data_IF_657832386705
#
_entry.id   IF_657832386705
#
_cell.length_a   1.000
_cell.length_b   1.000
_cell.length_c   1.000
_cell.angle_alpha   90.00
_cell.angle_beta   90.00
_cell.angle_gamma   90.00
#
_symmetry.space_group_name_H-M   'P 1'
#
loop_
_entity.id
_entity.type
_entity.pdbx_description
1 polymer ?
#
# COMPACT_ATOMS: atom_id res chain seq x y z
N UNK A 1 -1.54 17.74 19.50
CA UNK A 1 0.21 17.87 19.77
C UNK A 1 0.46 18.07 17.88
N UNK A 2 2.05 18.75 17.39
CA UNK A 2 2.15 18.51 16.21
C UNK A 2 3.05 16.82 16.47
N UNK A 3 3.22 16.28 15.65
CA UNK A 3 3.82 14.43 15.23
C UNK A 3 4.97 14.77 15.13
N UNK A 4 5.44 14.19 14.98
CA UNK A 4 6.56 13.73 14.02
C UNK A 4 6.44 12.32 13.36
N UNK A 5 6.68 11.85 11.68
CA UNK A 5 6.31 11.24 11.01
C UNK A 5 7.39 10.74 10.49
N UNK A 6 7.77 9.41 10.39
CA UNK A 6 8.59 9.35 9.02
C UNK A 6 7.73 8.37 8.31
N UNK A 7 8.70 8.21 6.76
CA UNK A 7 7.44 7.63 5.84
C UNK A 7 8.40 7.39 4.94
N UNK A 8 9.16 5.85 4.99
CA UNK A 8 9.10 5.42 4.21
C UNK A 8 8.88 5.48 2.56
N UNK A 9 9.65 6.19 1.50
CA UNK A 9 9.03 6.38 0.09
C UNK A 9 8.44 7.69 0.02
N UNK A 10 9.41 8.27 -0.85
CA UNK A 10 8.74 9.76 -1.21
C UNK A 10 7.83 10.15 -2.53
N UNK A 11 7.07 9.08 -2.85
CA UNK A 11 6.70 8.28 -3.95
C UNK A 11 5.00 8.58 -3.25
N UNK A 12 4.45 7.69 -3.58
CA UNK A 12 2.99 7.58 -2.65
C UNK A 12 3.22 7.99 -1.38
N UNK A 13 4.17 7.50 -0.65
CA UNK A 13 3.93 8.56 0.91
C UNK A 13 3.96 9.53 0.75
N UNK A 14 3.93 10.18 -0.08
CA UNK A 14 3.76 12.27 -0.45
C UNK A 14 2.15 12.53 -0.32
N UNK A 15 1.57 11.53 -0.70
CA UNK A 15 0.20 11.98 -0.55
C UNK A 15 -0.60 11.61 0.50
N UNK A 16 -0.30 10.44 1.59
CA UNK A 16 -0.13 10.51 3.04
C UNK A 16 0.55 11.56 3.85
N UNK A 17 1.60 11.50 3.18
CA UNK A 17 2.65 13.06 4.20
C UNK A 17 2.11 14.32 3.70
N UNK A 18 1.59 14.88 2.32
CA UNK A 18 1.02 15.72 2.06
C UNK A 18 -0.79 16.02 3.55
N UNK A 19 -1.70 14.88 3.18
CA UNK A 19 -2.47 15.30 4.57
C UNK A 19 -1.83 15.67 5.87
N UNK A 20 -1.34 14.80 6.24
CA UNK A 20 -0.54 14.98 7.55
C UNK A 20 0.02 16.43 7.55
N UNK A 21 0.88 16.86 6.48
CA UNK A 21 1.48 18.69 6.78
C UNK A 21 0.63 19.53 6.41
N UNK A 22 -1.03 19.41 5.94
CA UNK A 22 -2.42 20.60 6.24
C UNK A 22 -2.73 19.66 7.41
N UNK A 23 -2.75 18.78 8.40
CA UNK A 23 -3.39 18.77 9.49
C UNK A 23 -2.47 19.40 10.39
N UNK A 24 -1.22 19.95 10.45
CA UNK A 24 -0.11 20.59 10.91
C UNK A 24 0.72 20.06 11.74
N UNK A 25 0.90 18.42 10.94
CA UNK A 25 2.18 17.40 11.53
C UNK A 25 3.39 17.56 10.41
N UNK A 26 4.76 16.90 11.33
CA UNK A 26 5.86 17.11 10.51
C UNK A 26 6.04 16.29 10.34
N UNK A 27 6.77 15.98 8.73
CA UNK A 27 6.98 14.69 7.64
C UNK A 27 8.70 14.92 7.50
N UNK A 28 8.88 13.44 7.79
CA UNK A 28 10.14 13.03 7.21
C UNK A 28 10.24 11.77 5.85
N UNK A 29 9.91 12.15 4.48
CA UNK A 29 10.17 11.06 3.29
C UNK A 29 11.48 10.49 3.59
N UNK A 30 11.93 9.49 3.33
CA UNK A 30 13.29 8.48 3.57
C UNK A 30 12.63 8.24 1.78
N UNK A 31 13.99 8.63 1.18
CA UNK A 31 14.15 8.06 -0.19
C UNK A 31 15.48 8.08 -0.53
N UNK A 32 15.80 8.11 -2.13
CA UNK A 32 17.40 8.46 -2.50
C UNK A 32 17.54 9.77 -2.37
N UNK A 33 18.97 10.05 -2.49
CA UNK A 33 19.68 11.48 -2.31
C UNK A 33 19.21 12.53 -2.72
N UNK A 34 19.15 11.62 -4.45
CA UNK A 34 18.72 13.08 -5.19
C UNK A 34 17.26 13.75 -5.07
N UNK A 35 16.73 13.05 -4.62
CA UNK A 35 15.60 13.03 -4.26
C UNK A 35 15.22 13.77 -2.60
N UNK A 36 15.98 13.55 -2.26
CA UNK A 36 15.90 14.17 -0.08
C UNK A 36 16.55 15.05 -1.00
N UNK A 37 17.83 15.72 -1.61
CA UNK A 37 17.81 17.05 -1.95
C UNK A 37 16.97 18.23 -3.00
N UNK A 38 16.12 17.15 -3.62
CA UNK A 38 15.19 17.68 -4.53
C UNK A 38 14.01 18.21 -3.37
N UNK A 39 13.91 17.52 -2.71
CA UNK A 39 12.66 17.33 -1.92
C UNK A 39 13.04 18.81 -0.49
N UNK A 40 13.85 19.07 -0.25
CA UNK A 40 14.53 20.30 0.82
C UNK A 40 14.89 21.00 0.21
N UNK A 41 15.08 21.35 -1.22
CA UNK A 41 15.47 22.33 -2.26
C UNK A 41 14.12 22.77 -2.57
N UNK A 42 12.97 22.06 -3.11
CA UNK A 42 11.67 22.25 -3.55
C UNK A 42 10.73 22.66 -2.52
N UNK A 43 10.80 21.41 -1.57
CA UNK A 43 9.46 20.84 -1.36
C UNK A 43 8.89 19.70 -1.91
N UNK A 44 7.54 19.15 -1.78
CA UNK A 44 6.68 18.47 -2.71
C UNK A 44 5.23 19.03 -3.12
N UNK A 45 4.66 18.41 -3.88
CA UNK A 45 4.12 19.25 -4.91
C UNK A 45 2.95 17.87 -5.16
N UNK A 46 1.48 17.44 -4.60
CA UNK A 46 0.25 16.27 -4.52
C UNK A 46 -0.84 17.49 -5.01
N UNK A 47 -0.95 16.71 -6.34
CA UNK A 47 -2.00 17.45 -7.27
C UNK A 47 -3.76 16.62 -6.97
N UNK A 48 -4.95 17.17 -5.92
CA UNK A 48 -5.97 16.64 -5.69
C UNK A 48 -7.00 17.53 -6.32
N UNK A 49 -7.50 16.63 -7.06
CA UNK A 49 -8.87 17.23 -7.59
C UNK A 49 -10.16 17.92 -6.24
N UNK A 50 -10.58 18.82 -6.14
CA UNK A 50 -11.31 18.50 -4.82
C UNK A 50 -13.18 18.49 -5.17
N UNK A 51 -13.74 18.39 -5.07
CA UNK A 51 -15.17 18.45 -5.06
C UNK A 51 -15.54 19.52 -5.84
N UNK A 52 -16.68 19.02 -7.19
CA UNK A 52 -16.88 20.37 -8.44
C UNK A 52 -15.84 21.40 -8.50
N UNK A 53 -14.72 20.89 -8.60
CA UNK A 53 -13.90 21.55 -10.00
C UNK A 53 -13.25 20.42 -10.52
N UNK A 54 -12.88 21.02 -11.79
CA UNK A 54 -13.04 20.59 -12.88
C UNK A 54 -11.25 20.08 -12.86
N UNK A 55 -10.31 20.73 -12.69
CA UNK A 55 -8.71 20.66 -12.81
C UNK A 55 -8.16 20.19 -11.45
N UNK A 56 -7.23 19.45 -11.09
CA UNK A 56 -6.46 19.20 -10.02
C UNK A 56 -5.95 20.94 -9.32
N UNK A 57 -6.18 20.43 -8.48
CA UNK A 57 -5.20 21.73 -7.51
C UNK A 57 -3.92 21.43 -7.18
N UNK A 58 -2.61 22.11 -6.65
CA UNK A 58 -1.61 21.60 -6.74
C UNK A 58 -1.36 22.12 -4.60
N UNK A 59 -1.29 20.87 -3.87
CA UNK A 59 -0.76 21.55 -2.85
C UNK A 59 0.94 21.35 -2.43
N UNK A 60 1.36 22.45 -2.33
CA UNK A 60 2.52 22.55 -1.87
C UNK A 60 2.99 22.31 -0.67
N UNK A 61 4.25 21.53 -0.16
CA UNK A 61 4.50 21.20 1.22
C UNK A 61 5.11 22.14 1.97
N UNK A 62 5.37 22.99 1.19
CA UNK A 62 6.14 25.04 1.86
C UNK A 62 4.55 25.80 2.23
N UNK A 63 3.70 25.52 1.96
CA UNK A 63 2.88 26.42 2.08
C UNK A 63 1.75 25.83 3.03
N UNK A 64 2.16 24.45 3.60
CA UNK A 64 1.80 23.89 4.32
C UNK A 64 1.67 23.98 5.82
N UNK A 65 0.77 24.08 6.72
CA UNK A 65 0.97 24.52 8.29
C UNK A 65 1.71 23.51 8.75
N UNK A 66 2.02 22.18 8.12
CA UNK A 66 3.13 20.81 8.71
C UNK A 66 4.24 21.35 8.54
N UNK A 67 5.68 20.89 8.84
CA UNK A 67 7.00 21.15 8.00
C UNK A 67 7.23 19.55 7.10
N UNK A 68 7.76 19.99 6.28
CA UNK A 68 8.60 18.59 5.36
C UNK A 68 9.99 18.25 5.43
N UNK A 69 10.96 17.83 5.86
CA UNK A 69 11.92 17.22 5.25
C UNK A 69 12.34 16.08 4.41
N UNK A 70 13.30 15.59 3.54
CA UNK A 70 13.46 14.44 3.18
C UNK A 70 15.21 14.09 3.47
N UNK A 71 15.20 12.34 4.09
CA UNK A 71 16.64 11.98 4.10
C UNK A 71 16.46 10.76 3.40
N UNK A 72 17.90 10.13 3.44
CA UNK A 72 18.51 9.00 3.10
C UNK A 72 18.26 8.12 4.67
N UNK A 73 18.33 6.85 3.98
CA UNK A 73 17.91 5.86 5.43
C UNK A 73 18.87 6.13 6.40
N UNK A 74 20.23 6.09 5.91
CA UNK A 74 21.50 6.14 7.29
C UNK A 74 21.27 7.24 8.13
N UNK A 75 20.78 8.23 7.87
CA UNK A 75 20.43 9.49 8.64
C UNK A 75 18.95 9.43 9.46
N UNK A 76 17.91 8.30 9.33
CA UNK A 76 16.98 8.84 9.93
C UNK A 76 17.47 8.19 11.56
N UNK A 77 16.99 8.71 12.69
CA UNK A 77 16.87 8.33 14.17
C UNK A 77 15.67 8.29 14.40
N UNK A 78 14.95 6.72 13.99
CA UNK A 78 13.55 6.37 14.72
C UNK A 78 12.61 6.85 15.87
N UNK A 79 13.89 6.78 16.58
CA UNK A 79 13.59 7.70 18.06
C UNK A 79 13.11 8.59 17.95
N UNK A 80 13.38 9.80 17.43
CA UNK A 80 12.69 11.05 16.53
C UNK A 80 11.70 10.97 16.23
N UNK A 81 10.58 9.84 16.12
CA UNK A 81 9.08 10.21 15.63
C UNK A 81 8.37 9.00 16.08
N UNK A 82 7.28 9.71 16.52
CA UNK A 82 5.71 9.15 16.63
C UNK A 82 5.47 8.09 16.60
N UNK A 83 5.05 7.81 15.13
CA UNK A 83 4.71 7.29 14.27
C UNK A 83 6.14 7.19 13.09
N UNK A 84 5.41 5.66 12.16
CA UNK A 84 6.19 5.08 10.66
C UNK A 84 5.45 4.67 9.83
N UNK A 85 5.63 5.32 8.74
CA UNK A 85 4.83 4.47 7.50
C UNK A 85 5.40 3.85 6.52
N UNK A 86 5.11 2.49 5.86
CA UNK A 86 5.87 2.01 5.02
C UNK A 86 5.07 2.38 4.00
N UNK A 87 5.33 3.12 2.77
CA UNK A 87 4.59 2.92 1.65
C UNK A 87 5.86 3.31 0.46
N UNK A 88 6.89 2.12 0.35
CA UNK A 88 7.43 1.47 -0.66
C UNK A 88 6.85 0.14 -0.86
N UNK A 89 7.19 -0.65 -2.11
CA UNK A 89 6.73 -2.03 -2.36
C UNK A 89 7.34 -2.68 -1.65
N UNK A 90 6.77 -4.23 -1.41
CA UNK A 90 7.54 -5.18 -0.60
C UNK A 90 9.01 -5.17 -1.10
N UNK A 91 9.44 -5.47 -2.36
CA UNK A 91 10.69 -5.89 -2.61
C UNK A 91 12.08 -4.51 -2.34
N UNK A 92 11.39 -3.71 -2.06
CA UNK A 92 12.20 -2.54 -1.88
C UNK A 92 12.95 -2.51 -0.37
N UNK A 93 12.18 -3.06 0.83
CA UNK A 93 12.20 -3.65 1.99
C UNK A 93 13.74 -4.87 1.99
N UNK A 94 14.13 -5.09 0.76
CA UNK A 94 15.30 -6.16 0.50
C UNK A 94 16.82 -5.62 0.57
N UNK A 95 16.54 -4.33 0.10
CA UNK A 95 17.65 -3.67 0.00
C UNK A 95 18.64 -2.97 1.14
N UNK A 96 19.89 -3.04 1.30
CA UNK A 96 20.59 -3.24 2.62
C UNK A 96 20.11 -2.02 3.45
N UNK A 97 20.53 -0.83 2.33
CA UNK A 97 20.22 0.41 3.59
C UNK A 97 18.57 0.52 3.90
N UNK A 98 17.56 -0.12 3.60
CA UNK A 98 16.31 0.09 4.12
C UNK A 98 16.38 -1.09 5.13
N UNK A 99 17.06 -2.32 5.23
CA UNK A 99 16.59 -3.44 5.92
C UNK A 99 17.43 -2.97 7.02
N UNK A 100 18.80 -2.17 6.90
CA UNK A 100 19.03 -1.83 8.64
C UNK A 100 18.84 -0.67 8.84
N UNK A 101 17.39 0.32 8.13
CA UNK A 101 16.61 0.98 8.86
C UNK A 101 15.44 0.36 9.47
N UNK A 102 14.69 -0.40 8.48
CA UNK A 102 14.18 -1.43 9.80
C UNK A 102 14.50 -1.94 11.00
N UNK A 103 15.59 -2.72 10.64
CA UNK A 103 16.01 -3.02 11.98
C UNK A 103 16.25 -1.84 13.31
N UNK A 104 16.69 -0.93 12.77
CA UNK A 104 16.94 0.12 13.85
C UNK A 104 14.89 0.79 14.01
N UNK A 105 14.16 1.16 13.32
CA UNK A 105 12.94 1.10 13.62
C UNK A 105 12.52 -0.03 14.87
N UNK A 106 12.76 -1.20 14.79
CA UNK A 106 12.25 -2.52 14.77
C UNK A 106 12.80 -2.42 16.60
N UNK A 107 14.29 -2.22 16.76
CA UNK A 107 14.60 -1.64 18.57
C UNK A 107 13.91 -0.15 18.74
N UNK A 108 13.63 0.48 18.11
CA UNK A 108 13.19 1.64 18.56
C UNK A 108 11.90 1.56 18.70
N UNK A 109 11.04 0.36 18.72
CA UNK A 109 9.79 0.28 18.71
C UNK A 109 8.74 1.23 18.58
N UNK A 110 8.97 1.87 17.49
CA UNK A 110 8.36 3.10 17.04
C UNK A 110 6.91 1.99 16.50
N UNK A 111 5.85 2.62 16.45
CA UNK A 111 4.78 2.11 15.83
C UNK A 111 4.65 2.17 14.38
N UNK A 112 4.38 1.33 13.37
CA UNK A 112 4.58 1.32 12.18
C UNK A 112 3.11 1.10 11.46
N UNK A 113 2.52 2.06 10.55
CA UNK A 113 1.25 1.64 9.36
C UNK A 113 2.04 1.51 8.28
N UNK A 114 1.61 0.28 7.70
CA UNK A 114 2.32 0.01 6.12
C UNK A 114 0.65 0.12 5.24
N UNK A 115 1.00 1.17 3.97
CA UNK A 115 0.58 1.17 2.93
C UNK A 115 1.01 0.37 2.38
N UNK A 116 1.54 -0.53 2.17
CA UNK A 116 2.11 -1.86 1.02
C UNK A 116 0.58 -2.30 0.75
N UNK A 117 0.53 -3.16 -0.73
CA UNK A 117 -0.48 -4.30 -0.54
C UNK A 117 -0.30 -5.64 -0.16
N UNK A 118 1.37 -6.12 0.10
CA UNK A 118 1.46 -6.78 0.69
C UNK A 118 1.90 -6.64 2.17
N UNK A 119 0.73 -7.33 3.19
CA UNK A 119 1.08 -7.11 4.47
C UNK A 119 2.44 -7.65 4.70
N UNK A 120 2.97 -6.87 6.00
CA UNK A 120 4.48 -7.19 6.23
C UNK A 120 4.02 -8.46 7.24
N UNK A 121 4.81 -9.56 7.29
CA UNK A 121 4.89 -10.36 8.49
C UNK A 121 4.49 -10.20 9.62
N UNK A 122 4.85 -9.55 10.25
CA UNK A 122 4.76 -9.07 11.63
C UNK A 122 3.40 -8.60 11.93
N UNK A 123 2.52 -8.03 11.05
CA UNK A 123 0.41 -7.87 10.94
C UNK A 123 0.44 -9.27 10.97
N UNK A 124 0.75 -10.03 9.23
CA UNK A 124 0.27 -11.59 9.45
C UNK A 124 0.67 -12.50 10.77
N UNK A 125 1.11 -12.51 11.82
CA UNK A 125 1.67 -13.07 12.80
C UNK A 125 0.36 -12.29 13.50
N UNK A 126 -0.11 -11.45 13.45
CA UNK A 126 -1.44 -11.06 14.07
C UNK A 126 -2.59 -11.91 14.01
N UNK A 127 -2.78 -12.66 12.88
CA UNK A 127 -3.97 -13.13 12.48
C UNK A 127 -4.16 -14.66 13.41
N UNK A 128 -5.19 -14.41 13.82
CA UNK A 128 -5.43 -16.07 14.80
C UNK A 128 -5.75 -17.18 13.61
N UNK A 129 -4.57 -18.18 14.44
CA UNK A 129 -4.80 -19.17 13.53
C UNK A 129 -4.47 -19.58 11.70
N UNK A 130 -3.70 -18.59 11.93
CA UNK A 130 -2.72 -18.17 10.52
C UNK A 130 -1.26 -18.89 10.77
N UNK A 131 -0.75 -19.73 9.75
CA UNK A 131 0.47 -20.31 9.96
C UNK A 131 1.55 -19.65 8.90
N UNK A 132 2.67 -18.61 9.63
CA UNK A 132 2.94 -17.62 8.97
C UNK A 132 4.12 -18.14 8.16
N UNK A 133 5.11 -19.24 8.90
CA UNK A 133 6.04 -19.54 8.12
C UNK A 133 5.69 -20.00 7.26
N UNK A 134 4.73 -21.10 6.61
CA UNK A 134 4.62 -21.16 5.26
C UNK A 134 4.22 -20.01 4.75
N UNK A 135 4.46 -18.47 4.21
CA UNK A 135 3.87 -17.70 3.67
C UNK A 135 5.52 -16.63 3.30
N UNK A 136 7.04 -17.72 3.85
CA UNK A 136 8.02 -17.20 3.63
C UNK A 136 8.43 -16.76 2.09
N UNK A 137 7.60 -17.74 1.41
CA UNK A 137 7.73 -17.90 -0.02
C UNK A 137 7.07 -16.60 -0.77
N UNK A 138 6.54 -15.96 -0.27
CA UNK A 138 5.74 -14.97 -0.57
C UNK A 138 6.81 -13.49 -0.90
N UNK A 139 7.60 -13.51 0.17
CA UNK A 139 8.61 -12.88 0.52
C UNK A 139 10.02 -12.16 -0.43
N UNK A 140 10.43 -10.93 -0.83
CA UNK A 140 11.79 -11.17 -1.03
C UNK A 140 12.39 -11.15 -0.42
N UNK A 141 12.37 -10.84 0.90
CA UNK A 141 13.71 -10.94 2.19
C UNK A 141 12.45 -11.09 3.35
N UNK A 142 12.57 -11.54 4.61
CA UNK A 142 12.24 -11.42 5.48
C UNK A 142 13.19 -10.73 7.13
N UNK A 143 14.29 -10.62 5.96
CA UNK A 143 15.57 -10.15 7.58
C UNK A 143 15.01 -8.94 8.17
N UNK A 144 14.64 -8.03 7.41
CA UNK A 144 14.34 -6.98 8.14
C UNK A 144 12.75 -6.96 8.74
N UNK A 145 12.10 -7.85 8.45
CA UNK A 145 11.10 -8.43 9.63
C UNK A 145 10.80 -8.96 11.10
N UNK A 146 12.01 -9.57 10.97
CA UNK A 146 12.11 -10.32 12.17
C UNK A 146 11.92 -9.86 13.44
N UNK A 147 12.98 -8.65 13.63
CA UNK A 147 12.54 -8.31 15.00
C UNK A 147 11.50 -7.30 15.39
N UNK A 148 10.63 -7.08 14.25
CA UNK A 148 9.30 -6.44 14.83
C UNK A 148 8.53 -7.49 15.73
N UNK A 149 7.75 -6.36 16.54
CA UNK A 149 6.70 -6.89 17.49
C UNK A 149 5.64 -7.01 16.60
N UNK A 150 4.94 -8.11 17.04
CA UNK A 150 3.64 -7.83 15.70
C UNK A 150 2.30 -6.71 16.28
N UNK A 151 2.81 -6.55 17.63
CA UNK A 151 1.32 -5.36 18.42
C UNK A 151 1.84 -4.08 17.68
N UNK A 152 3.24 -3.60 17.37
CA UNK A 152 3.43 -2.29 16.93
C UNK A 152 3.82 -2.14 15.09
N UNK A 153 2.65 -3.05 14.61
CA UNK A 153 2.63 -3.06 13.03
C UNK A 153 0.74 -3.23 12.71
N UNK A 154 0.52 -1.94 12.16
CA UNK A 154 -0.68 -2.04 11.64
C UNK A 154 -0.94 -1.78 9.49
N UNK A 155 -2.16 -2.55 9.17
CA UNK A 155 -1.87 -2.55 7.60
C UNK A 155 -2.75 -1.25 7.42
N UNK A 156 -2.72 -0.38 6.27
CA UNK A 156 -3.87 0.32 5.78
C UNK A 156 -4.03 -0.14 4.45
N UNK A 157 -4.85 -0.40 3.80
CA UNK A 157 -5.34 -0.38 2.72
C UNK A 157 -5.35 0.72 1.73
N UNK A 158 -4.41 0.82 0.76
CA UNK A 158 -4.03 1.94 -0.06
C UNK A 158 -4.98 1.57 -1.21
N UNK A 159 -6.17 2.66 -0.57
CA UNK A 159 -7.05 2.77 -2.20
C UNK A 159 -6.52 3.58 -3.11
N UNK A 160 -6.26 5.11 -2.65
CA UNK A 160 -5.96 6.15 -3.54
C UNK A 160 -4.93 5.66 -4.56
N UNK A 161 -5.40 5.84 -5.77
CA UNK A 161 -4.32 5.87 -7.18
C UNK A 161 -4.01 7.15 -7.07
N UNK A 162 -2.47 7.43 -7.13
CA UNK A 162 -1.81 7.79 -7.21
C UNK A 162 -0.41 7.65 -8.19
N UNK A 163 0.16 8.70 -8.88
CA UNK A 163 1.20 8.37 -9.50
C UNK A 163 2.06 9.67 -10.17
N UNK A 164 3.13 9.40 -10.13
CA UNK A 164 4.15 10.22 -11.01
C UNK A 164 3.66 10.57 -12.49
N UNK A 165 3.49 11.90 -12.76
CA UNK A 165 3.49 12.59 -14.59
C UNK A 165 4.63 12.18 -14.71
N UNK A 166 5.14 11.68 -16.07
CA UNK A 166 6.53 10.93 -16.96
C UNK A 166 7.12 12.42 -17.43
N UNK A 167 6.57 13.53 -17.38
CA UNK A 167 7.36 15.07 -17.42
C UNK A 167 7.27 15.20 -16.77
N UNK A 168 6.97 15.33 -15.09
CA UNK A 168 6.87 16.30 -13.60
C UNK A 168 8.30 15.35 -13.16
N UNK A 169 8.58 16.48 -12.23
CA UNK A 169 10.14 16.27 -11.30
C UNK A 169 9.79 14.96 -9.86
N UNK A 170 10.23 14.35 -9.80
CA UNK A 170 10.27 13.26 -8.31
C UNK A 170 9.80 13.84 -7.41
N UNK A 171 9.11 14.85 -6.95
CA UNK A 171 8.57 15.46 -6.03
C UNK A 171 7.11 15.92 -6.10
N UNK A 172 6.87 15.60 -7.40
CA UNK A 172 5.35 15.72 -8.35
C UNK A 172 4.51 14.09 -7.98
N UNK A 173 3.56 14.50 -7.64
CA UNK A 173 2.46 12.94 -6.98
C UNK A 173 1.10 13.97 -7.84
N UNK A 174 0.47 13.10 -8.66
CA UNK A 174 -1.04 13.42 -9.47
C UNK A 174 -1.53 12.32 -8.57
N UNK A 175 -3.36 12.50 -8.15
CA UNK A 175 -4.27 11.65 -7.42
C UNK A 175 -5.22 12.01 -9.14
N UNK A 176 -4.98 10.03 -9.18
CA UNK A 176 -6.27 9.86 -10.40
C UNK A 176 -7.48 9.52 -9.91
N UNK A 177 -7.31 8.91 -8.55
CA UNK A 177 -8.96 8.47 -7.66
C UNK A 177 -8.72 9.03 -6.59
N UNK A 178 -9.22 9.94 -5.56
CA UNK A 178 -9.33 10.35 -4.54
C UNK A 178 -10.09 9.56 -3.82
N UNK A 179 -9.69 8.48 -3.23
CA UNK A 179 -10.48 7.05 -2.25
C UNK A 179 -9.35 7.40 -0.90
N UNK A 180 -10.02 6.58 0.47
CA UNK A 180 -9.46 6.63 1.56
C UNK A 180 -8.83 5.70 1.92
N UNK A 181 -7.77 6.01 2.89
CA UNK A 181 -6.73 5.09 3.12
C UNK A 181 -7.38 4.67 4.41
N UNK A 182 -7.64 3.14 4.30
CA UNK A 182 -8.50 2.12 5.55
C UNK A 182 -7.14 1.59 6.63
N UNK A 183 -7.15 1.95 7.40
CA UNK A 183 -6.31 1.22 8.29
C UNK A 183 -6.53 0.46 9.36
N UNK A 184 -6.28 -0.47 9.72
CA UNK A 184 -6.73 -1.40 10.75
C UNK A 184 -5.83 -0.60 12.14
N UNK A 185 -6.18 -1.21 13.87
CA UNK A 185 -6.13 -0.66 14.70
C UNK A 185 -4.96 -1.59 14.80
N UNK A 186 -4.05 -0.92 15.91
CA UNK A 186 -2.93 -1.00 16.52
C UNK A 186 -3.07 -1.73 17.74
N UNK A 187 -2.21 -2.89 18.20
CA UNK A 187 -2.67 -3.80 19.51
C UNK A 187 -2.84 -2.43 20.76
N UNK A 188 -1.74 -1.98 20.69
CA UNK A 188 -2.28 -0.87 21.88
C UNK A 188 -2.69 0.01 21.40
N UNK A 189 -3.50 0.54 22.70
CA UNK A 189 -5.02 1.68 22.99
C UNK A 189 -3.95 3.10 22.02
N UNK A 190 -2.72 3.35 23.01
CA UNK A 190 -1.88 4.70 23.08
C UNK A 190 -1.71 4.92 21.29
N UNK A 191 -1.29 3.95 20.80
CA UNK A 191 -0.70 3.80 19.35
C UNK A 191 -2.04 4.45 18.49
N UNK A 192 -3.49 3.72 18.51
CA UNK A 192 -4.53 3.83 18.23
C UNK A 192 -5.13 5.13 18.53
N UNK A 193 -4.83 5.61 19.50
CA UNK A 193 -4.87 7.52 19.81
C UNK A 193 -4.08 8.30 18.64
N UNK A 194 -2.74 7.77 18.51
CA UNK A 194 -2.38 9.00 17.62
C UNK A 194 -3.03 8.17 15.94
N UNK A 195 -3.49 6.81 15.50
CA UNK A 195 -4.42 7.19 14.23
C UNK A 195 -5.82 8.13 14.32
N UNK A 196 -6.77 7.75 14.94
CA UNK A 196 -7.62 8.71 15.56
C UNK A 196 -6.98 10.21 15.71
N UNK A 197 -6.13 10.55 16.30
CA UNK A 197 -5.80 12.21 16.15
C UNK A 197 -5.38 12.53 15.04
N UNK A 198 -4.73 11.42 13.97
CA UNK A 198 -4.54 12.18 12.72
C UNK A 198 -5.98 11.89 11.64
N UNK A 199 -6.14 11.20 12.01
CA UNK A 199 -8.02 10.78 11.49
C UNK A 199 -8.73 12.74 11.15
N UNK A 200 -8.78 12.34 12.50
CA UNK A 200 -9.75 13.74 13.20
C UNK A 200 -9.18 15.31 12.42
N UNK A 201 -7.45 15.45 12.50
CA UNK A 201 -6.62 16.53 11.92
C UNK A 201 -7.02 16.30 10.84
N UNK A 202 -7.22 14.96 9.26
CA UNK A 202 -7.24 15.20 8.49
C UNK A 202 -8.76 15.37 7.67
N UNK A 203 -9.81 14.92 8.47
CA UNK A 203 -10.93 15.23 8.59
C UNK A 203 -11.88 16.78 8.55
N UNK A 204 -10.64 17.65 9.50
CA UNK A 204 -11.32 19.05 10.20
C UNK A 204 -10.42 19.73 8.59
N UNK A 205 -9.62 19.20 8.26
CA UNK A 205 -9.17 20.29 6.75
C UNK A 205 -10.42 20.64 5.98
N UNK A 206 -10.04 22.10 5.66
CA UNK A 206 -10.66 23.25 4.35
C UNK A 206 -9.88 23.80 4.08
N UNK A 207 -10.40 24.05 2.19
CA UNK A 207 -9.24 25.20 1.87
C UNK A 207 -10.47 25.55 0.79
N UNK A 208 -10.51 26.79 1.21
CA UNK A 208 -11.68 27.69 0.64
C UNK A 208 -13.05 27.33 1.30
N UNK A 209 -13.22 26.84 2.66
CA UNK A 209 -14.35 26.25 2.99
C UNK A 209 -15.05 24.92 2.59
N UNK A 210 -13.92 24.18 1.26
CA UNK A 210 -14.51 23.13 1.07
C UNK A 210 -13.43 21.94 1.31
N UNK A 211 -13.96 20.18 1.64
CA UNK A 211 -13.24 19.14 1.88
C UNK A 211 -12.05 18.87 1.05
N UNK A 212 -11.18 18.51 1.25
CA UNK A 212 -10.14 18.14 0.55
C UNK A 212 -10.42 16.42 0.44
N UNK A 213 -10.01 15.94 -0.46
CA UNK A 213 -10.76 14.23 -0.62
C UNK A 213 -9.05 13.64 -0.40
N UNK A 214 -9.54 12.52 -0.26
CA UNK A 214 -8.10 11.46 0.35
C UNK A 214 -8.19 11.54 2.28
N UNK A 215 -8.63 10.94 2.75
CA UNK A 215 -9.80 10.59 3.92
C UNK A 215 -8.55 9.28 4.70
N UNK A 216 -7.57 9.60 6.05
CA UNK A 216 -7.54 8.50 6.91
C UNK A 216 -8.84 8.15 7.79
N UNK A 217 -8.87 6.88 7.60
CA UNK A 217 -10.37 5.76 8.44
C UNK A 217 -9.27 4.99 9.15
N UNK A 218 -9.60 5.13 10.62
CA UNK A 218 -9.01 4.44 11.47
C UNK A 218 -10.40 2.97 11.81
N UNK A 219 -10.04 1.97 12.06
CA UNK A 219 -11.06 0.56 11.86
C UNK A 219 -11.02 0.00 12.55
N UNK A 220 -11.78 -0.71 13.46
CA UNK A 220 -11.92 -1.38 14.52
C UNK A 220 -11.30 -3.11 14.23
N UNK A 221 -11.44 -3.16 12.68
CA UNK A 221 -11.19 -4.95 12.49
C UNK A 221 -9.57 -4.72 11.80
N UNK A 222 -9.09 -6.09 12.51
CA UNK A 222 -7.51 -6.39 11.34
C UNK A 222 -7.92 -6.51 10.38
N UNK A 223 -9.31 -7.00 9.64
CA UNK A 223 -9.27 -7.40 8.49
C UNK A 223 -9.70 -6.68 7.22
N UNK A 224 -10.30 -5.46 7.82
CA UNK A 224 -10.03 -3.92 6.79
C UNK A 224 -9.25 -4.15 5.41
N UNK A 225 -8.40 -4.03 5.63
CA UNK A 225 -6.94 -3.83 4.82
C UNK A 225 -7.14 -5.26 3.87
N UNK A 226 -7.48 -6.34 3.85
CA UNK A 226 -7.80 -7.47 3.27
C UNK A 226 -8.87 -7.50 2.39
N UNK A 227 -9.83 -6.83 2.39
CA UNK A 227 -11.02 -6.81 1.15
C UNK A 227 -10.69 -6.08 0.09
N UNK A 228 -9.40 -5.72 -0.01
CA UNK A 228 -8.79 -5.57 -1.38
C UNK A 228 -7.98 -6.82 -2.29
N UNK A 229 -8.06 -7.79 -1.59
CA UNK A 229 -7.48 -9.20 -1.84
C UNK A 229 -8.33 -9.71 -3.23
N UNK A 230 -9.63 -9.65 -2.83
CA UNK A 230 -10.88 -9.72 -4.38
C UNK A 230 -9.92 -9.29 -5.23
N UNK A 231 -10.33 -7.83 -4.87
CA UNK A 231 -10.11 -6.83 -6.44
C UNK A 231 -8.19 -7.01 -7.35
N UNK A 232 -7.47 -7.30 -6.08
CA UNK A 232 -6.19 -7.79 -6.48
C UNK A 232 -5.90 -8.70 -7.85
N UNK A 233 -6.55 -9.51 -6.99
CA UNK A 233 -6.35 -11.29 -6.95
C UNK A 233 -7.54 -11.39 -8.97
N UNK A 234 -8.79 -10.64 -8.79
CA UNK A 234 -9.64 -10.61 -9.85
C UNK A 234 -9.21 -9.49 -11.18
N UNK A 235 -8.73 -8.83 -10.78
CA UNK A 235 -8.09 -8.05 -12.16
C UNK A 235 -6.37 -7.61 -12.16
N UNK A 236 -6.17 -7.17 -10.99
CA UNK A 236 -4.67 -6.47 -11.14
C UNK A 236 -3.40 -7.95 -11.46
N UNK A 237 -3.37 -9.39 -10.79
CA UNK A 237 -2.90 -10.15 -10.86
C UNK A 237 -3.11 -10.53 -12.30
N UNK A 238 -4.29 -10.55 -12.85
CA UNK A 238 -4.87 -11.30 -14.01
C UNK A 238 -4.66 -10.68 -15.18
N UNK A 239 -3.78 -9.17 -15.36
CA UNK A 239 -3.41 -8.32 -16.10
C UNK A 239 -2.13 -9.11 -16.52
N UNK A 240 -1.18 -10.25 -15.80
CA UNK A 240 -0.24 -11.10 -16.44
C UNK A 240 -0.82 -11.71 -17.02
N UNK A 241 -0.35 -12.27 -18.36
CA UNK A 241 -0.52 -13.06 -19.62
C UNK A 241 0.67 -14.11 -19.52
N UNK A 242 0.93 -15.01 -20.29
CA UNK A 242 1.87 -15.82 -20.66
C UNK A 242 2.98 -15.02 -21.09
N UNK A 243 2.41 -14.21 -22.00
CA UNK A 243 2.80 -13.55 -22.77
C UNK A 243 2.23 -11.91 -22.94
N UNK A 244 2.98 -10.94 -22.96
CA UNK A 244 2.45 -9.55 -22.59
C UNK A 244 1.51 -9.06 -21.37
N UNK A 245 0.67 -7.95 -21.30
CA UNK A 245 -0.05 -7.47 -20.32
C UNK A 245 -1.10 -7.20 -20.90
N UNK A 246 -2.61 -7.26 -19.97
CA UNK A 246 -3.57 -6.48 -20.35
C UNK A 246 -4.24 -5.39 -19.63
N UNK A 247 -5.39 -4.51 -20.00
CA UNK A 247 -5.63 -3.58 -18.99
C UNK A 247 -6.76 -4.07 -17.69
N UNK A 248 -6.95 -3.84 -16.66
CA UNK A 248 -7.38 -4.51 -15.92
C UNK A 248 -9.12 -4.42 -16.14
N UNK A 249 -9.55 -3.42 -16.99
CA UNK A 249 -10.96 -3.74 -17.48
C UNK A 249 -11.44 -5.05 -18.24
N UNK A 250 -10.06 -5.19 -19.10
CA UNK A 250 -9.96 -6.32 -19.69
C UNK A 250 -9.58 -8.22 -18.70
N UNK A 251 -9.10 -7.68 -18.19
CA UNK A 251 -8.90 -8.88 -16.98
C UNK A 251 -10.23 -8.86 -16.39
N UNK A 252 -10.72 -8.39 -16.01
CA UNK A 252 -11.85 -8.40 -15.36
C UNK A 252 -13.51 -8.76 -15.81
N UNK A 253 -13.12 -8.14 -17.24
CA UNK A 253 -14.65 -8.43 -17.97
C UNK A 253 -14.47 -9.53 -19.35
N UNK A 254 -13.68 -9.72 -19.77
CA UNK A 254 -12.93 -10.58 -21.05
C UNK A 254 -13.63 -12.34 -20.39
N UNK A 255 -13.71 -12.87 -19.53
CA UNK A 255 -14.72 -13.63 -18.34
C UNK A 255 -14.59 -13.06 -16.99
N UNK A 256 -15.89 -12.32 -17.20
CA UNK A 256 -16.60 -12.38 -15.96
C UNK A 256 -17.64 -13.04 -15.09
N UNK A 257 -17.22 -14.60 -15.50
CA UNK A 257 -17.85 -15.77 -14.44
C UNK A 257 -16.95 -16.08 -13.94
N UNK A 258 -15.16 -16.18 -14.51
CA UNK A 258 -14.32 -16.17 -13.89
C UNK A 258 -13.62 -15.58 -12.55
N UNK A 259 -14.41 -14.12 -12.94
CA UNK A 259 -13.83 -12.70 -12.09
C UNK A 259 -14.68 -13.01 -10.93
N UNK A 260 -16.14 -13.08 -11.40
CA UNK A 260 -17.12 -13.35 -10.48
C UNK A 260 -16.39 -14.46 -9.21
N UNK A 261 -16.24 -15.54 -9.66
CA UNK A 261 -15.66 -17.08 -8.81
C UNK A 261 -14.64 -16.88 -7.88
N UNK A 262 -13.49 -15.72 -8.47
CA UNK A 262 -12.03 -15.38 -7.98
C UNK A 262 -12.62 -14.72 -6.74
N UNK A 263 -12.95 -13.77 -7.29
CA UNK A 263 -13.67 -12.88 -6.03
C UNK A 263 -14.09 -13.31 -5.19
N UNK A 264 -15.52 -13.87 -5.78
CA UNK A 264 -16.25 -14.62 -4.03
C UNK A 264 -15.08 -15.48 -3.30
N UNK A 265 -14.49 -16.13 -4.15
CA UNK A 265 -13.39 -17.31 -3.01
C UNK A 265 -12.42 -16.62 -2.67
N UNK A 266 -11.86 -15.41 -3.08
CA UNK A 266 -11.07 -14.34 -2.48
C UNK A 266 -11.87 -13.73 -1.02
N UNK A 267 -13.20 -13.16 -1.50
CA UNK A 267 -13.59 -12.81 -0.19
C UNK A 267 -14.27 -13.66 0.51
N UNK A 268 -14.86 -14.66 0.15
CA UNK A 268 -15.35 -16.29 1.35
C UNK A 268 -14.06 -16.53 2.53
N UNK A 269 -12.60 -16.25 1.77
CA UNK A 269 -11.53 -16.46 2.97
C UNK A 269 -11.52 -15.30 3.45
N UNK A 270 -11.34 -14.48 2.91
CA UNK A 270 -11.41 -13.33 4.20
C UNK A 270 -12.31 -12.95 5.05
N UNK A 271 -13.72 -13.65 5.17
CA UNK A 271 -14.34 -13.43 6.02
C UNK A 271 -14.41 -15.07 6.97
N UNK A 272 -13.49 -16.14 6.18
CA UNK A 272 -12.91 -17.27 7.26
C UNK A 272 -12.03 -17.07 7.80
N UNK A 273 -11.62 -15.92 7.59
CA UNK A 273 -9.91 -15.42 8.88
C UNK A 273 -10.57 -14.45 9.80
N UNK A 274 -11.59 -14.19 9.46
CA UNK A 274 -12.41 -13.18 10.66
C UNK A 274 -13.18 -11.93 9.61
N UNK A 275 -13.17 -11.72 8.99
CA UNK A 275 -13.53 -10.34 8.69
C UNK A 275 -14.84 -10.11 8.60
N UNK A 276 -15.69 -9.21 8.54
CA UNK A 276 -17.63 -9.33 8.56
C UNK A 276 -17.80 -9.56 7.11
N UNK A 277 -19.01 -10.38 6.58
CA UNK A 277 -19.11 -9.98 5.56
C UNK A 277 -19.51 -8.22 4.78
N UNK A 278 -20.10 -7.72 5.61
CA UNK A 278 -20.25 -6.42 5.45
C UNK A 278 -19.20 -5.65 4.96
N UNK A 279 -18.41 -6.03 5.89
CA UNK A 279 -17.18 -5.09 5.34
C UNK A 279 -16.30 -5.40 3.63
N UNK A 280 -16.82 -6.27 2.83
CA UNK A 280 -16.58 -6.66 1.62
C UNK A 280 -17.19 -5.73 0.86
N UNK A 281 -16.32 -5.22 -0.42
CA UNK A 281 -16.82 -5.04 -1.29
C UNK A 281 -17.77 -5.81 -2.55
N UNK A 282 -19.00 -5.97 -2.61
CA UNK A 282 -19.73 -6.38 -3.80
C UNK A 282 -18.87 -6.79 -4.98
N UNK A 283 -19.18 -8.24 -5.67
CA UNK A 283 -18.43 -8.03 -6.74
C UNK A 283 -18.77 -6.94 -7.99
N UNK A 284 -20.45 -6.56 -7.98
CA UNK A 284 -20.78 -5.77 -9.40
C UNK A 284 -20.39 -4.50 -9.02
N UNK A 285 -20.04 -4.04 -7.63
CA UNK A 285 -19.29 -2.59 -7.57
C UNK A 285 -18.10 -2.37 -8.05
N UNK A 286 -17.13 -3.53 -7.71
CA UNK A 286 -15.86 -3.92 -8.16
C UNK A 286 -16.25 -4.03 -9.75
N UNK A 287 -16.93 -4.43 -10.33
CA UNK A 287 -16.86 -4.91 -11.92
C UNK A 287 -17.03 -3.63 -12.58
N UNK A 288 -18.13 -2.81 -11.88
CA UNK A 288 -18.53 -1.53 -12.94
C UNK A 288 -17.36 -0.60 -12.59
N UNK A 289 -16.66 -0.68 -11.43
CA UNK A 289 -15.92 0.38 -11.53
C UNK A 289 -14.17 0.01 -12.35
N UNK A 290 -14.43 -1.48 -12.63
CA UNK A 290 -13.12 -1.74 -13.85
C UNK A 290 -13.73 -1.05 -14.94
N UNK A 291 -14.90 -1.14 -15.34
CA UNK A 291 -14.69 -0.39 -16.60
C UNK A 291 -13.92 1.27 -16.69
N UNK A 292 -13.66 1.49 -15.92
CA UNK A 292 -12.77 2.43 -16.04
C UNK A 292 -11.22 2.65 -16.20
N UNK A 293 -10.72 1.14 -15.67
CA UNK A 293 -9.15 0.83 -15.51
C UNK A 293 -8.69 0.41 -16.50
N UNK A 294 -8.37 1.06 -17.64
CA UNK A 294 -7.77 0.75 -18.84
C UNK A 294 -6.39 1.11 -19.00
N UNK A 295 -5.76 0.75 -17.95
CA UNK A 295 -3.86 0.43 -17.74
C UNK A 295 -4.02 -1.18 -17.07
N UNK A 296 -2.69 -1.55 -17.65
CA UNK A 296 -2.27 -2.87 -16.74
C UNK A 296 -1.81 -2.31 -15.22
N UNK A 297 -2.55 -3.29 -14.55
CA UNK A 297 -1.99 -2.72 -13.10
C UNK A 297 -0.29 -2.74 -13.30
N UNK A 298 0.03 -2.07 -11.74
CA UNK A 298 1.48 -1.91 -11.60
C UNK A 298 2.15 -3.38 -11.62
N UNK A 299 1.83 -4.19 -10.99
CA UNK A 299 2.54 -5.32 -10.72
C UNK A 299 2.89 -6.26 -12.47
N UNK A 300 1.75 -6.01 -13.65
CA UNK A 300 2.10 -6.46 -14.90
C UNK A 300 3.17 -5.63 -15.80
N UNK A 301 3.17 -4.46 -15.18
CA UNK A 301 3.61 -3.26 -15.80
C UNK A 301 5.73 -3.74 -15.35
N UNK A 302 5.57 -4.05 -13.98
CA UNK A 302 6.46 -3.91 -13.79
C UNK A 302 7.39 -5.44 -14.29
N UNK A 303 6.73 -6.90 -14.27
CA UNK A 303 7.06 -7.74 -14.68
C UNK A 303 7.30 -7.70 -16.02
N UNK A 304 6.54 -7.15 -17.09
CA UNK A 304 6.54 -6.73 -18.62
C UNK A 304 8.14 -6.00 -18.58
N UNK A 305 8.35 -4.87 -17.83
CA UNK A 305 8.94 -4.39 -17.85
C UNK A 305 10.96 -4.96 -16.89
N UNK A 306 10.51 -6.16 -17.29
CA UNK A 306 11.91 -7.42 -16.49
C UNK A 306 12.19 -7.35 -15.20
N UNK A 307 11.21 -6.89 -14.11
CA UNK A 307 11.51 -6.58 -12.86
C UNK A 307 11.42 -8.11 -12.51
N UNK A 308 12.40 -8.61 -11.76
CA UNK A 308 12.44 -9.68 -10.63
C UNK A 308 11.73 -10.15 -9.47
N UNK A 309 11.36 -9.25 -8.76
CA UNK A 309 10.36 -9.03 -7.61
C UNK A 309 9.50 -8.04 -7.80
N UNK A 310 8.32 -8.65 -7.17
CA UNK A 310 7.32 -7.88 -7.09
C UNK A 310 6.86 -8.37 -5.87
N UNK A 311 5.38 -7.92 -5.25
CA UNK A 311 4.56 -7.83 -4.67
C UNK A 311 4.04 -9.09 -4.73
N UNK A 312 3.89 -10.47 -3.94
CA UNK A 312 3.14 -11.31 -4.23
C UNK A 312 1.99 -12.03 -3.82
N UNK A 313 1.47 -11.10 -3.55
CA UNK A 313 -0.06 -10.69 -2.74
C UNK A 313 -1.34 -11.85 -3.42
N UNK A 314 -1.06 -11.69 -4.86
CA UNK A 314 -1.31 -13.67 -5.55
C UNK A 314 -1.07 -15.15 -4.61
N UNK A 315 0.48 -14.83 -4.42
CA UNK A 315 1.02 -16.62 -3.78
C UNK A 315 0.22 -16.21 -2.37
N UNK A 316 0.43 -15.48 -1.54
CA UNK A 316 0.08 -15.23 -0.22
C UNK A 316 -0.70 -15.54 -0.14
N UNK A 317 -2.31 -15.17 -0.95
CA UNK A 317 -3.58 -15.41 -0.85
C UNK A 317 -4.06 -16.51 -0.79
N UNK A 318 -3.32 -17.36 -1.78
CA UNK A 318 -3.19 -18.67 -2.31
C UNK A 318 -2.71 -19.74 -1.01
N UNK A 319 -1.53 -19.21 -0.45
CA UNK A 319 -1.03 -20.06 0.25
C UNK A 319 -1.81 -20.17 1.51
N UNK A 320 -2.00 -18.97 1.58
CA UNK A 320 -3.42 -18.74 3.33
C UNK A 320 -4.71 -19.93 2.94
N UNK A 321 -4.96 -19.94 1.72
CA UNK A 321 -6.19 -20.76 0.89
C UNK A 321 -6.01 -22.09 1.10
N UNK A 322 -5.14 -22.52 0.89
CA UNK A 322 -4.20 -23.89 0.71
C UNK A 322 -4.32 -24.79 2.40
N UNK A 323 -3.61 -23.51 3.40
CA UNK A 323 -4.00 -23.92 4.62
C UNK A 323 -5.55 -24.06 5.42
N UNK A 324 -6.26 -23.30 4.57
CA UNK A 324 -7.72 -23.37 5.10
C UNK A 324 -8.63 -24.32 3.96
N UNK A 325 -7.76 -25.04 3.64
CA UNK A 325 -8.71 -26.00 2.35
C UNK A 325 -9.76 -25.54 1.62
N UNK A 326 -9.40 -23.98 0.79
CA UNK A 326 -10.15 -23.09 0.11
C UNK A 326 -9.43 -22.58 -1.09
N UNK A 327 -8.58 -23.66 -1.35
CA UNK A 327 -8.26 -23.29 -3.07
C UNK A 327 -8.97 -23.05 -3.72
N UNK A 328 -8.52 -22.53 -5.01
CA UNK A 328 -9.05 -22.05 -6.25
C UNK A 328 -8.35 -22.16 -7.48
N UNK A 329 -8.74 -23.17 -8.49
CA UNK A 329 -8.05 -23.49 -9.64
C UNK A 329 -7.28 -22.28 -10.45
N UNK A 330 -8.50 -21.55 -10.54
CA UNK A 330 -8.39 -20.26 -11.59
C UNK A 330 -7.51 -18.84 -10.65
N UNK A 331 -7.16 -19.18 -9.22
CA UNK A 331 -6.40 -18.42 -8.80
C UNK A 331 -5.00 -19.06 -8.81
N UNK A 332 -4.87 -20.50 -8.92
CA UNK A 332 -3.54 -21.33 -8.98
C UNK A 332 -2.77 -20.65 -10.27
N UNK A 333 -3.85 -20.91 -11.69
CA UNK A 333 -3.33 -20.53 -12.56
C UNK A 333 -2.49 -18.95 -12.80
N UNK A 334 -3.47 -18.17 -11.88
CA UNK A 334 -2.60 -17.06 -12.01
C UNK A 334 -1.54 -16.64 -11.05
N UNK A 335 -1.67 -17.98 -10.17
CA UNK A 335 -0.06 -17.72 -9.31
C UNK A 335 1.05 -17.79 -9.91
N UNK A 336 0.78 -19.33 -10.69
CA UNK A 336 1.30 -20.17 -12.06
C UNK A 336 2.07 -19.31 -13.49
N UNK A 337 1.66 -18.61 -13.44
CA UNK A 337 1.50 -17.76 -14.42
C UNK A 337 2.63 -16.25 -14.16
N UNK A 338 2.31 -15.71 -13.34
CA UNK A 338 3.29 -14.92 -12.18
C UNK A 338 4.55 -15.60 -11.77
N UNK A 339 4.17 -16.33 -11.76
CA UNK A 339 5.80 -17.23 -10.85
C UNK A 339 6.49 -17.34 -12.01
N UNK A 340 5.71 -17.77 -13.21
CA UNK A 340 7.01 -18.33 -14.25
C UNK A 340 7.23 -17.41 -15.30
N UNK A 341 6.46 -16.35 -15.39
CA UNK A 341 7.15 -14.73 -16.14
C UNK A 341 8.72 -14.03 -15.16
N UNK A 342 7.96 -13.87 -13.85
CA UNK A 342 9.38 -13.74 -12.68
C UNK A 342 10.27 -14.70 -13.22
N UNK A 343 10.13 -15.78 -13.00
CA UNK A 343 11.09 -16.46 -13.51
C UNK A 343 11.93 -16.22 -14.59
N UNK A 344 10.97 -16.00 -15.98
CA UNK A 344 11.58 -15.54 -17.47
C UNK A 344 12.40 -14.57 -16.55
N UNK A 345 12.00 -13.54 -15.79
CA UNK A 345 12.84 -12.20 -16.20
C UNK A 345 13.96 -12.52 -15.01
N UNK A 346 13.79 -13.48 -14.02
CA UNK A 346 15.27 -13.58 -13.29
C UNK A 346 16.21 -14.51 -14.57
N UNK A 347 15.83 -14.94 -15.30
CA UNK A 347 16.95 -15.96 -16.30
C UNK A 347 17.09 -15.42 -17.63
N UNK A 348 16.58 -14.01 -18.10
CA UNK A 348 16.82 -13.28 -18.49
C UNK A 348 18.38 -12.21 -18.30
N UNK A 349 18.30 -11.94 -16.99
CA UNK A 349 19.26 -11.42 -16.37
C UNK A 349 20.34 -11.87 -15.92
N UNK A 350 20.59 -13.45 -15.80
CA UNK A 350 22.18 -13.96 -15.45
C UNK A 350 22.40 -14.30 -16.63
#
# INVERSE_FOLDING_TARGET
>A
MSRRILILGASYGSLLGTKFLMAGHNVTLVCRKATAELINGKGSEVRIKLRDEDLHRPFRSRDLAGTLDAMVPDKVRPEAYDLVVLAMSEPQFASTDVRMLLMRIAQARVPCLSLMNMPPMPYLNRIPGLETDHLAACYTSLDGWREFEPGLVSLCSPDPQAFRLPDADANVLHVGLPTNFKAAPFEALEHNEILKELEAGIDAIRVEGKEVPVKLRAHDSLFVPFAKWAMLLTGNYRCVQETGMRPIKEAVHDDIETSRNIYQSVSDLVVKLGATPDSQVPFEKYAMAAESLLKPSSAARAIDGGAQHIERVDLLVKLIADQLGMGNPAVDEVVATVTSRIAGNLRAAA
#
